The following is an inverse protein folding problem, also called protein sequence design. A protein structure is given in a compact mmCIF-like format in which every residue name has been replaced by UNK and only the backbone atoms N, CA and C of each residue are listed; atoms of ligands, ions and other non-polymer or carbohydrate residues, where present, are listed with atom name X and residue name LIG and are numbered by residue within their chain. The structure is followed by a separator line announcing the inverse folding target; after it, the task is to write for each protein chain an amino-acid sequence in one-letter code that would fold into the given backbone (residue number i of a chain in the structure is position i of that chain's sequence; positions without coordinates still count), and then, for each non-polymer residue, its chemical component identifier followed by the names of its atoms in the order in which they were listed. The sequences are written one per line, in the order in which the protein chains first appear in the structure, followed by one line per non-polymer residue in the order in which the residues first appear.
data_IF_994157992630
#
_entry.id   IF_994157992630
#
_cell.length_a   1.000
_cell.length_b   1.000
_cell.length_c   1.000
_cell.angle_alpha   90.00
_cell.angle_beta   90.00
_cell.angle_gamma   90.00
#
_symmetry.space_group_name_H-M   'P 1'
#
loop_
_entity.id
_entity.type
_entity.pdbx_description
1 polymer ?
#
# COMPACT_ATOMS: atom_id res chain seq x y z
N UNK A 1 10.62 13.37 1.07
CA UNK A 1 9.30 14.51 0.00
C UNK A 1 8.79 15.22 1.46
N UNK A 2 8.95 16.95 1.30
CA UNK A 2 8.64 17.71 2.51
C UNK A 2 7.71 18.51 1.42
N UNK A 3 6.59 18.88 2.08
CA UNK A 3 5.31 19.20 1.13
C UNK A 3 5.04 20.59 1.90
N UNK A 4 5.09 21.40 0.98
CA UNK A 4 4.52 23.75 0.98
C UNK A 4 3.25 23.25 0.71
N UNK A 5 2.13 23.64 1.49
CA UNK A 5 0.98 24.04 1.10
C UNK A 5 0.96 25.45 0.91
N UNK A 6 0.54 26.48 -0.39
CA UNK A 6 0.30 27.52 -0.82
C UNK A 6 -1.29 27.87 -0.19
N UNK A 7 -2.35 26.97 -0.27
CA UNK A 7 -3.62 26.71 -0.04
C UNK A 7 -4.50 27.35 2.05
N UNK A 8 -4.92 28.28 1.64
CA UNK A 8 -5.33 28.88 3.01
C UNK A 8 -6.67 27.26 3.08
N UNK A 9 -6.83 26.77 2.13
CA UNK A 9 -7.94 25.94 2.42
C UNK A 9 -7.27 24.48 3.27
N UNK A 10 -6.33 23.99 3.27
CA UNK A 10 -5.92 23.13 3.92
C UNK A 10 -5.97 22.59 5.37
N UNK A 11 -5.94 21.62 5.29
CA UNK A 11 -6.86 21.07 7.00
C UNK A 11 -5.94 20.88 7.54
N UNK A 12 -4.29 21.41 8.26
CA UNK A 12 -3.59 21.62 8.48
C UNK A 12 -3.42 22.81 8.61
N UNK A 13 -3.54 23.66 9.58
CA UNK A 13 -3.31 25.25 9.29
C UNK A 13 -1.93 25.64 9.44
N UNK A 14 -1.06 24.99 10.43
CA UNK A 14 0.35 24.92 10.33
C UNK A 14 1.06 24.85 9.40
N UNK A 15 0.38 23.74 8.21
CA UNK A 15 1.71 23.53 6.91
C UNK A 15 1.58 24.57 5.91
N UNK A 16 0.47 26.11 5.79
CA UNK A 16 0.00 26.99 5.15
C UNK A 16 1.50 27.85 5.14
N UNK A 17 2.05 27.71 3.83
CA UNK A 17 3.40 28.88 3.55
C UNK A 17 3.14 30.04 3.24
N UNK A 18 2.96 31.51 3.63
CA UNK A 18 3.19 32.78 2.88
C UNK A 18 3.76 32.46 1.90
N UNK A 19 3.31 33.22 0.82
CA UNK A 19 3.83 33.30 -0.65
C UNK A 19 5.71 33.75 -0.38
N UNK A 20 5.95 34.78 0.16
CA UNK A 20 7.41 35.06 0.99
C UNK A 20 7.99 34.28 1.63
N UNK A 21 7.58 33.66 2.34
CA UNK A 21 8.22 32.74 2.88
C UNK A 21 8.77 31.14 2.00
N UNK A 22 8.36 30.89 0.72
CA UNK A 22 8.15 29.98 0.53
C UNK A 22 9.67 29.13 0.08
N UNK A 23 10.20 29.92 0.13
CA UNK A 23 11.49 29.90 -0.31
C UNK A 23 12.89 29.34 1.03
N UNK A 24 12.15 30.21 2.08
CA UNK A 24 12.92 29.88 3.21
C UNK A 24 11.77 28.45 3.83
N UNK A 25 11.12 28.31 3.48
CA UNK A 25 10.89 27.06 3.93
C UNK A 25 10.77 25.79 3.35
N UNK A 26 11.22 25.61 2.00
CA UNK A 26 12.12 25.12 1.17
C UNK A 26 13.15 24.70 1.78
N UNK A 27 13.59 25.82 2.01
CA UNK A 27 15.93 25.81 2.46
C UNK A 27 15.60 25.03 4.06
N UNK A 28 14.63 25.36 4.68
CA UNK A 28 14.87 24.67 6.41
C UNK A 28 14.68 23.07 5.91
N UNK A 29 13.66 22.77 4.89
CA UNK A 29 13.34 21.21 4.82
C UNK A 29 14.35 20.50 4.11
N UNK A 30 15.33 21.13 3.06
CA UNK A 30 16.50 20.84 2.79
C UNK A 30 17.45 20.50 4.18
N UNK A 31 17.27 21.61 4.19
CA UNK A 31 18.12 21.71 6.14
C UNK A 31 17.87 20.65 6.88
N UNK A 32 17.23 20.05 6.86
CA UNK A 32 16.16 19.18 7.55
C UNK A 32 15.90 18.02 7.17
N UNK A 33 17.04 17.25 5.95
CA UNK A 33 16.99 16.35 5.29
C UNK A 33 16.10 15.85 4.00
N UNK A 34 15.45 16.76 3.30
CA UNK A 34 14.15 16.41 2.59
C UNK A 34 15.27 16.24 1.30
N UNK A 35 14.70 15.36 0.40
CA UNK A 35 15.08 14.80 -0.63
C UNK A 35 14.42 15.35 -1.87
N UNK A 36 13.00 15.73 -1.74
CA UNK A 36 12.19 16.30 -2.65
C UNK A 36 10.92 17.34 -2.22
N UNK A 37 10.79 18.42 -2.07
CA UNK A 37 9.88 19.28 -1.92
C UNK A 37 8.67 18.94 -2.90
N UNK A 38 7.78 18.96 -2.11
CA UNK A 38 6.45 19.16 -2.92
C UNK A 38 5.51 19.80 -2.75
N UNK A 39 5.07 20.92 -3.86
CA UNK A 39 4.24 22.59 -3.58
C UNK A 39 2.62 21.89 -4.21
N UNK A 40 1.64 21.65 -3.23
CA UNK A 40 0.39 22.14 -3.55
C UNK A 40 -0.33 23.30 -3.19
N UNK A 41 -0.95 24.08 -4.35
CA UNK A 41 -1.99 25.44 -4.46
C UNK A 41 -3.37 24.71 -3.73
N UNK A 42 -3.78 23.79 -3.91
CA UNK A 42 -4.77 23.44 -3.75
C UNK A 42 -4.97 22.16 -2.35
N UNK A 43 -5.72 22.70 -1.69
CA UNK A 43 -6.22 21.18 -0.76
C UNK A 43 -6.62 20.34 -1.39
N UNK A 44 -6.92 19.21 -0.98
CA UNK A 44 -6.95 17.83 -1.67
C UNK A 44 -7.93 17.34 -0.65
N UNK A 45 -8.30 17.33 0.56
CA UNK A 45 -9.62 17.74 1.46
C UNK A 45 -10.73 17.61 0.88
N UNK A 46 -11.48 16.46 1.12
CA UNK A 46 -12.69 16.40 0.49
C UNK A 46 -13.88 17.14 0.92
N UNK A 47 -13.38 17.88 2.16
CA UNK A 47 -14.64 19.26 2.29
C UNK A 47 -13.95 20.67 2.40
N UNK A 48 -12.74 20.39 1.54
CA UNK A 48 -12.25 21.64 0.71
C UNK A 48 -13.15 22.49 -0.17
N UNK A 49 -13.05 23.73 -0.63
CA UNK A 49 -13.67 24.39 -1.28
C UNK A 49 -13.04 24.99 -2.62
N UNK A 50 -13.10 24.42 -3.93
CA UNK A 50 -12.83 24.09 -5.37
C UNK A 50 -12.14 25.64 -5.65
N UNK A 51 -10.80 25.60 -5.69
CA UNK A 51 -10.52 27.02 -6.50
C UNK A 51 -10.16 26.71 -7.45
N UNK A 52 -10.41 28.28 -8.80
CA UNK A 52 -10.49 28.12 -10.11
C UNK A 52 -8.96 27.45 -10.54
N UNK A 53 -8.85 27.21 -12.02
CA UNK A 53 -7.41 27.16 -12.18
C UNK A 53 -6.90 28.19 -12.48
N UNK A 54 -7.07 29.25 -12.73
CA UNK A 54 -6.24 30.72 -13.11
C UNK A 54 -6.14 30.95 -11.61
N UNK A 55 -6.73 30.59 -10.07
CA UNK A 55 -6.16 30.67 -8.89
C UNK A 55 -4.93 29.64 -8.62
N UNK A 56 -5.51 28.63 -8.75
CA UNK A 56 -4.45 27.32 -8.44
C UNK A 56 -2.85 28.02 -9.75
N UNK A 57 -2.93 28.31 -10.95
CA UNK A 57 -1.54 28.83 -11.53
C UNK A 57 -1.43 30.02 -10.82
N UNK A 58 -2.20 31.31 -10.61
CA UNK A 58 -1.15 32.32 -9.56
C UNK A 58 -0.51 32.04 -8.32
N UNK A 59 -1.13 31.07 -7.56
CA UNK A 59 -0.31 30.73 -6.48
C UNK A 59 0.89 29.74 -6.86
N UNK A 60 0.68 28.29 -7.73
CA UNK A 60 1.75 27.14 -7.99
C UNK A 60 3.23 28.40 -9.00
N UNK A 61 2.86 29.04 -10.16
CA UNK A 61 3.89 29.03 -11.07
C UNK A 61 4.91 30.12 -10.52
N UNK A 62 4.21 31.11 -9.42
CA UNK A 62 5.53 32.28 -8.80
C UNK A 62 6.15 31.27 -7.54
N UNK A 63 5.55 30.22 -7.12
CA UNK A 63 6.02 29.69 -5.73
C UNK A 63 7.56 28.73 -6.25
N UNK A 64 6.87 27.88 -7.53
CA UNK A 64 7.96 27.14 -8.37
C UNK A 64 8.99 28.34 -8.80
N UNK A 65 9.07 28.95 -9.20
CA UNK A 65 10.02 29.86 -9.83
C UNK A 65 11.07 30.51 -8.63
N UNK A 66 10.51 30.49 -7.67
CA UNK A 66 11.10 31.49 -6.45
C UNK A 66 12.12 29.78 -6.24
N UNK A 67 11.77 28.73 -6.07
CA UNK A 67 12.61 27.54 -5.67
C UNK A 67 13.55 26.68 -6.86
N UNK A 68 13.41 27.32 -8.38
CA UNK A 68 14.53 26.81 -8.79
C UNK A 68 15.89 26.95 -8.68
N UNK A 69 16.56 27.49 -7.66
CA UNK A 69 17.76 27.79 -7.10
C UNK A 69 18.09 26.62 -6.25
N UNK A 70 16.92 25.69 -5.83
CA UNK A 70 17.32 24.98 -4.72
C UNK A 70 17.87 23.35 -4.99
N UNK A 71 19.11 22.59 -4.54
CA UNK A 71 19.56 21.67 -5.11
C UNK A 71 18.44 20.73 -4.96
N UNK A 72 17.71 20.51 -4.58
CA UNK A 72 17.10 19.19 -4.36
C UNK A 72 15.51 19.41 -5.64
N UNK A 73 15.15 18.34 -6.20
CA UNK A 73 13.92 18.47 -7.15
C UNK A 73 12.78 19.37 -6.39
N UNK A 74 11.91 19.93 -7.35
CA UNK A 74 10.71 20.42 -7.00
C UNK A 74 9.31 19.21 -7.48
N UNK A 75 8.79 18.96 -6.90
CA UNK A 75 7.53 18.13 -7.07
C UNK A 75 6.18 19.18 -7.68
N UNK A 76 5.49 19.26 -8.09
CA UNK A 76 4.25 20.00 -8.39
C UNK A 76 2.90 19.13 -8.08
N UNK A 77 2.07 19.36 -6.57
CA UNK A 77 0.83 19.09 -6.94
C UNK A 77 -0.59 19.40 -7.38
N UNK A 78 -1.22 19.07 -8.92
CA UNK A 78 -1.91 19.41 -10.08
C UNK A 78 -2.30 18.35 -10.55
N UNK A 79 -3.76 18.76 -11.02
CA UNK A 79 -4.27 17.51 -11.94
C UNK A 79 -4.56 18.51 -13.38
N UNK A 80 -4.58 19.37 -13.54
CA UNK A 80 -3.99 20.86 -14.90
C UNK A 80 -2.91 20.35 -15.72
N UNK A 81 -2.91 19.97 -16.72
CA UNK A 81 -1.68 19.96 -17.86
C UNK A 81 -0.86 20.95 -18.10
N UNK A 82 -1.90 22.23 -18.41
CA UNK A 82 -1.56 23.17 -18.79
C UNK A 82 -0.68 23.85 -17.38
N UNK A 83 -1.04 23.52 -16.12
CA UNK A 83 -0.31 24.08 -14.89
C UNK A 83 0.79 23.75 -14.92
N UNK A 84 0.70 22.15 -15.38
CA UNK A 84 1.83 21.26 -15.33
C UNK A 84 2.92 21.79 -15.95
N UNK A 85 2.55 21.92 -17.55
CA UNK A 85 3.50 22.42 -18.46
C UNK A 85 4.51 23.27 -17.93
N UNK A 86 3.44 24.51 -17.87
CA UNK A 86 3.98 26.02 -17.21
C UNK A 86 5.19 25.57 -15.91
N UNK A 87 5.06 24.75 -15.13
CA UNK A 87 5.54 24.83 -13.97
C UNK A 87 7.05 23.86 -13.80
N UNK A 88 6.83 23.16 -14.93
CA UNK A 88 8.28 22.06 -15.74
C UNK A 88 9.03 23.29 -16.90
N UNK A 89 8.63 23.74 -17.24
CA UNK A 89 9.61 24.96 -17.93
C UNK A 89 9.69 26.19 -16.85
N UNK A 90 8.97 26.13 -15.94
CA UNK A 90 9.49 27.19 -14.38
C UNK A 90 10.29 26.63 -13.78
N UNK A 91 10.81 25.63 -13.90
CA UNK A 91 11.65 24.44 -12.84
C UNK A 91 11.37 23.69 -11.84
N UNK A 92 10.09 23.36 -11.85
CA UNK A 92 9.44 21.95 -11.37
C UNK A 92 10.27 20.49 -12.34
N UNK A 93 10.66 19.40 -11.48
CA UNK A 93 10.56 18.39 -12.22
C UNK A 93 10.42 17.10 -11.88
N UNK A 94 9.31 17.06 -10.78
CA UNK A 94 8.25 15.72 -10.99
C UNK A 94 6.76 16.37 -10.79
N UNK A 95 5.49 15.60 -11.57
CA UNK A 95 4.66 15.78 -11.16
C UNK A 95 3.86 14.88 -10.31
N UNK A 96 3.24 15.37 -9.55
CA UNK A 96 2.45 14.62 -8.67
C UNK A 96 0.62 15.10 -9.24
N UNK A 97 -0.10 13.67 -9.46
CA UNK A 97 -1.19 13.43 -10.26
C UNK A 97 -2.12 12.73 -9.39
N UNK A 98 -2.70 13.38 -8.26
CA UNK A 98 -3.74 12.56 -7.30
C UNK A 98 -4.51 12.04 -8.49
N UNK A 99 -5.08 12.28 -9.71
CA UNK A 99 -5.72 11.28 -10.25
C UNK A 99 -5.56 10.71 -10.92
N UNK A 100 -4.51 10.12 -11.06
CA UNK A 100 -3.80 8.71 -11.55
C UNK A 100 -4.29 9.37 -13.56
N UNK A 101 -4.18 10.41 -13.60
CA UNK A 101 -4.82 10.88 -14.89
C UNK A 101 -6.31 10.72 -15.47
N UNK A 102 -7.18 10.24 -14.78
CA UNK A 102 -8.56 10.11 -14.40
C UNK A 102 -9.39 11.86 -14.75
N UNK A 103 -8.84 12.81 -14.25
CA UNK A 103 -9.19 13.95 -14.15
C UNK A 103 -9.17 14.56 -15.99
N UNK A 104 -7.38 14.43 -16.14
CA UNK A 104 -7.53 15.42 -17.76
C UNK A 104 -6.44 14.12 -18.29
N UNK A 105 -7.08 13.76 -19.43
CA UNK A 105 -6.19 12.67 -19.97
C UNK A 105 -4.63 13.46 -20.77
N UNK A 106 -4.89 14.93 -20.68
CA UNK A 106 -3.61 15.65 -21.33
C UNK A 106 -2.49 15.52 -20.64
N UNK A 107 -2.54 15.25 -19.32
CA UNK A 107 -1.70 15.31 -18.35
C UNK A 107 -0.43 14.17 -18.70
N UNK A 108 -1.03 12.96 -18.88
CA UNK A 108 -0.14 12.03 -19.78
C UNK A 108 0.92 12.43 -20.89
N UNK A 109 0.50 13.41 -21.98
CA UNK A 109 0.93 13.78 -23.03
C UNK A 109 1.96 15.14 -22.59
N UNK A 110 1.70 15.40 -21.22
CA UNK A 110 2.87 16.56 -20.85
C UNK A 110 3.96 15.76 -20.34
N UNK A 111 3.76 15.15 -19.40
CA UNK A 111 4.79 14.07 -18.74
C UNK A 111 5.52 13.00 -19.77
N UNK A 112 4.95 12.82 -21.01
CA UNK A 112 5.88 11.86 -21.93
C UNK A 112 6.42 13.28 -23.00
N UNK A 113 5.88 14.02 -23.01
CA UNK A 113 6.71 15.14 -23.74
C UNK A 113 7.83 16.07 -23.13
N UNK A 114 8.04 15.98 -21.97
CA UNK A 114 8.68 16.46 -21.05
C UNK A 114 9.74 15.18 -20.35
N UNK A 115 9.72 14.14 -20.53
CA UNK A 115 10.04 13.30 -20.29
C UNK A 115 10.73 12.81 -18.88
N UNK A 116 9.42 13.87 -17.60
CA UNK A 116 9.88 13.99 -16.43
C UNK A 116 9.20 12.75 -15.45
N UNK A 117 9.73 12.53 -14.01
CA UNK A 117 8.94 11.63 -13.16
C UNK A 117 7.55 12.05 -12.86
N UNK A 118 6.92 11.13 -13.00
CA UNK A 118 5.09 11.24 -12.28
C UNK A 118 4.90 10.14 -11.08
N UNK A 119 3.98 11.02 -10.35
CA UNK A 119 3.55 10.22 -9.32
C UNK A 119 1.86 10.39 -9.36
N UNK A 120 1.61 8.92 -9.61
CA UNK A 120 0.41 8.48 -9.93
C UNK A 120 -0.57 7.66 -8.75
N UNK A 121 -1.73 8.54 -8.14
CA UNK A 121 -2.35 7.84 -7.02
C UNK A 121 -3.12 7.27 -7.59
N UNK A 122 -3.94 5.62 -6.60
CA UNK A 122 -4.85 5.24 -6.94
C UNK A 122 -6.30 6.05 -7.06
N UNK A 123 -7.00 6.07 -8.11
CA UNK A 123 -7.97 6.63 -8.46
C UNK A 123 -8.87 5.92 -9.74
N UNK A 124 -10.26 5.89 -9.78
CA UNK A 124 -11.06 5.10 -10.82
C UNK A 124 -12.01 6.71 -11.11
N UNK A 125 -12.63 6.78 -10.29
CA UNK A 125 -13.26 8.16 -10.77
C UNK A 125 -13.04 9.61 -10.73
N UNK A 126 -12.77 9.19 -9.31
CA UNK A 126 -11.96 10.53 -8.51
C UNK A 126 -11.04 10.00 -7.61
N UNK A 127 -9.75 11.00 -7.21
CA UNK A 127 -9.36 10.76 -6.42
C UNK A 127 -9.17 9.97 -5.17
N UNK A 128 -8.56 8.35 -5.17
CA UNK A 128 -8.41 8.19 -3.77
C UNK A 128 -9.81 7.03 -3.50
N UNK A 129 -10.78 7.22 -4.58
CA UNK A 129 -12.11 5.82 -4.32
C UNK A 129 -11.89 4.95 -4.63
N UNK A 130 -10.86 4.10 -4.84
CA UNK A 130 -10.66 2.59 -4.57
C UNK A 130 -10.58 2.37 -2.95
N UNK A 131 -11.66 1.43 -2.43
CA UNK A 131 -11.34 1.21 -1.06
C UNK A 131 -11.21 -0.45 -0.98
N UNK A 132 -9.89 -0.55 -0.23
CA UNK A 132 -9.45 -2.15 0.29
C UNK A 132 -8.65 -2.31 -0.51
N UNK A 133 -7.46 -2.95 -0.32
CA UNK A 133 -6.15 -3.01 -0.85
C UNK A 133 -6.12 -3.71 -2.45
N UNK A 134 -7.31 -4.38 -2.75
CA UNK A 134 -7.42 -5.30 -3.82
C UNK A 134 -7.99 -4.22 -4.71
N UNK A 135 -8.84 -3.47 -4.57
CA UNK A 135 -8.92 -2.33 -5.05
C UNK A 135 -8.14 -1.30 -5.61
N UNK A 136 -7.26 -0.82 -4.73
CA UNK A 136 -6.32 -0.30 -5.14
C UNK A 136 -5.03 -0.56 -5.72
N UNK A 137 -4.82 -2.33 -5.98
CA UNK A 137 -4.23 -2.60 -6.63
C UNK A 137 -4.24 -2.56 -8.00
N UNK A 138 -5.51 -3.18 -8.26
CA UNK A 138 -6.69 -2.77 -9.97
C UNK A 138 -6.52 -1.68 -10.54
N UNK A 139 -6.94 -0.70 -9.68
CA UNK A 139 -6.54 0.05 -9.79
C UNK A 139 -5.49 1.07 -10.12
N UNK A 140 -4.42 0.96 -9.96
CA UNK A 140 -2.56 0.67 -9.87
C UNK A 140 -2.66 0.32 -11.35
N UNK A 141 -2.68 -1.21 -11.53
CA UNK A 141 -2.19 -1.76 -12.40
C UNK A 141 -3.14 -0.89 -13.51
N UNK A 142 -3.98 -0.93 -13.31
CA UNK A 142 -4.81 -0.15 -15.06
C UNK A 142 -4.16 1.74 -15.59
N UNK A 143 -3.63 1.92 -14.34
CA UNK A 143 -3.26 3.63 -14.56
C UNK A 143 -1.88 3.28 -15.04
N UNK A 144 -1.10 2.37 -14.31
CA UNK A 144 0.43 2.01 -15.16
C UNK A 144 0.48 1.45 -16.21
N UNK A 145 -0.48 0.76 -16.82
CA UNK A 145 -0.53 0.22 -17.86
C UNK A 145 -1.36 1.46 -19.63
N UNK A 146 -1.84 2.35 -18.38
CA UNK A 146 -2.35 3.12 -19.27
C UNK A 146 -1.52 4.05 -19.49
N UNK A 147 -0.70 4.27 -18.30
CA UNK A 147 0.74 5.22 -18.66
C UNK A 147 1.60 4.66 -19.38
N UNK A 148 2.31 3.66 -19.80
CA UNK A 148 3.06 3.04 -20.59
C UNK A 148 2.65 2.54 -22.01
N UNK A 149 1.13 2.28 -22.27
CA UNK A 149 0.45 2.65 -23.78
C UNK A 149 0.39 4.00 -24.31
N UNK A 150 0.40 4.80 -23.39
CA UNK A 150 0.89 6.03 -23.73
C UNK A 150 2.61 6.56 -24.21
N UNK A 151 3.47 6.06 -23.99
CA UNK A 151 4.79 5.74 -23.86
C UNK A 151 5.30 6.46 -22.75
N UNK A 152 5.12 6.63 -21.79
CA UNK A 152 5.60 6.96 -20.74
C UNK A 152 6.72 6.21 -20.46
N UNK A 153 8.16 6.42 -19.61
CA UNK A 153 8.92 5.64 -19.45
C UNK A 153 8.72 4.76 -18.27
N UNK A 154 8.71 4.09 -17.82
CA UNK A 154 8.43 2.73 -17.02
C UNK A 154 9.20 3.34 -15.58
N UNK A 155 10.59 4.12 -15.59
CA UNK A 155 11.41 4.24 -15.00
C UNK A 155 10.70 5.79 -14.53
N UNK A 156 9.77 6.59 -14.88
CA UNK A 156 9.25 7.40 -14.50
C UNK A 156 8.45 7.51 -13.71
N UNK A 157 7.57 6.75 -13.95
CA UNK A 157 6.50 6.46 -12.87
C UNK A 157 6.62 5.97 -11.18
N UNK A 158 5.74 6.62 -10.40
CA UNK A 158 6.00 6.70 -9.03
C UNK A 158 4.41 6.13 -8.52
N UNK A 159 4.17 5.25 -8.00
CA UNK A 159 2.65 5.18 -7.56
C UNK A 159 2.29 5.52 -6.12
N UNK A 160 1.26 5.90 -5.76
CA UNK A 160 0.44 6.39 -4.56
C UNK A 160 -0.89 5.21 -4.26
N UNK A 161 -0.85 4.47 -3.00
CA UNK A 161 -1.84 4.25 -2.91
C UNK A 161 -2.70 4.62 -2.15
N UNK A 162 -3.32 5.89 -2.22
CA UNK A 162 -4.17 7.02 -2.06
C UNK A 162 -4.85 6.50 -0.20
N UNK A 163 -3.62 6.50 0.60
CA UNK A 163 -3.99 6.59 2.18
C UNK A 163 -4.44 7.40 2.63
N UNK A 164 -5.27 7.42 3.27
CA UNK A 164 -5.89 8.91 3.89
C UNK A 164 -7.81 8.76 3.50
N UNK A 165 -8.28 9.22 4.11
CA UNK A 165 -10.03 9.35 3.86
C UNK A 165 -10.06 10.62 2.35
N UNK A 166 -10.31 9.97 1.45
CA UNK A 166 -10.32 10.49 0.08
C UNK A 166 -11.88 10.44 -0.45
N UNK A 167 -12.45 9.82 -0.14
CA UNK A 167 -14.28 9.58 -0.02
C UNK A 167 -15.17 9.41 1.64
N UNK A 168 -16.21 9.88 1.72
CA UNK A 168 -16.79 9.71 3.00
C UNK A 168 -16.57 8.25 3.16
N UNK A 169 -16.63 7.17 1.89
CA UNK A 169 -17.04 5.49 2.43
C UNK A 169 -15.53 5.22 2.75
N UNK A 170 -14.48 5.93 2.44
CA UNK A 170 -13.33 5.16 3.05
C UNK A 170 -13.11 5.34 4.81
N UNK A 171 -13.21 4.08 5.32
CA UNK A 171 -13.23 4.15 6.83
C UNK A 171 -11.34 4.32 7.28
N UNK A 172 -10.91 4.39 8.20
CA UNK A 172 -9.70 4.45 9.07
C UNK A 172 -9.18 3.07 9.21
N UNK A 173 -10.37 1.87 8.51
CA UNK A 173 -9.76 0.41 9.01
C UNK A 173 -8.84 -0.01 7.46
N UNK A 174 -9.66 0.61 6.51
CA UNK A 174 -8.99 0.70 4.77
C UNK A 174 -7.60 1.15 4.99
N UNK A 175 -7.48 2.73 5.57
CA UNK A 175 -5.99 3.05 5.50
C UNK A 175 -5.06 2.25 6.55
N UNK A 176 -5.31 1.33 7.65
CA UNK A 176 -4.91 0.81 8.25
C UNK A 176 -4.34 -0.32 7.22
N UNK A 177 -5.21 -1.28 6.37
CA UNK A 177 -5.04 -2.65 5.75
C UNK A 177 -4.15 -2.01 4.39
N UNK A 178 -3.95 -0.81 3.67
CA UNK A 178 -3.30 -0.38 3.25
C UNK A 178 -1.57 -0.38 3.09
N UNK A 179 -1.55 0.23 4.60
CA UNK A 179 -0.16 0.23 5.41
C UNK A 179 0.56 -0.73 5.85
N UNK A 180 -0.66 -1.86 6.43
CA UNK A 180 -0.30 -3.50 6.73
C UNK A 180 0.30 -3.92 5.16
N UNK A 181 -0.37 -3.79 4.20
CA UNK A 181 -0.08 -4.83 2.61
C UNK A 181 0.51 -3.51 1.58
N UNK A 182 1.26 -2.31 1.94
CA UNK A 182 2.14 -1.98 1.25
C UNK A 182 3.21 -3.06 0.27
N UNK A 183 3.91 -3.86 1.36
CA UNK A 183 4.83 -5.10 0.38
C UNK A 183 4.43 -5.84 -1.03
N UNK A 184 2.80 -5.44 -1.07
CA UNK A 184 2.12 -6.30 -2.55
C UNK A 184 1.73 -5.01 -3.57
N UNK A 185 2.21 -3.75 -3.06
CA UNK A 185 2.13 -2.87 -4.52
C UNK A 185 3.70 -3.09 -5.07
N UNK A 186 5.12 -3.90 -4.46
CA UNK A 186 6.45 -4.34 -5.23
C UNK A 186 6.30 -4.57 -6.18
N UNK A 187 5.20 -5.86 -6.84
CA UNK A 187 4.63 -6.35 -7.72
C UNK A 187 4.73 -5.40 -9.59
N UNK A 188 4.50 -4.10 -8.97
CA UNK A 188 4.70 -3.13 -9.87
C UNK A 188 6.14 -2.85 -10.43
N UNK A 189 6.86 -3.22 -9.38
CA UNK A 189 8.76 -2.49 -9.66
C UNK A 189 8.40 -1.32 -9.65
N UNK A 190 7.02 -0.43 -9.38
CA UNK A 190 7.55 1.13 -9.14
C UNK A 190 8.23 1.91 -7.53
N UNK A 191 8.63 2.71 -7.57
CA UNK A 191 8.69 3.49 -6.17
C UNK A 191 7.42 3.80 -5.73
N UNK A 192 7.36 3.47 -4.01
CA UNK A 192 5.87 3.69 -3.56
C UNK A 192 6.38 5.39 -3.03
N UNK A 193 5.19 6.17 -3.13
CA UNK A 193 4.63 7.24 -1.89
C UNK A 193 3.58 6.83 -0.76
N UNK A 194 4.40 7.54 0.09
CA UNK A 194 3.17 6.80 1.24
C UNK A 194 3.15 8.49 1.91
N UNK A 195 1.83 9.08 1.62
CA UNK A 195 1.35 10.23 2.35
C UNK A 195 0.83 10.04 3.50
N UNK A 196 1.32 10.23 5.03
CA UNK A 196 1.38 9.79 5.96
C UNK A 196 0.39 10.50 6.83
N UNK A 197 1.21 11.69 6.81
CA UNK A 197 1.43 12.86 7.86
C UNK A 197 0.04 13.91 8.29
N UNK A 198 0.00 13.73 9.89
CA UNK A 198 -1.31 14.25 10.15
C UNK A 198 -2.59 13.49 9.69
N UNK A 199 -2.91 12.75 9.18
CA UNK A 199 -3.99 12.04 8.44
C UNK A 199 -5.56 11.83 9.23
N UNK A 200 -6.54 11.84 9.08
CA UNK A 200 -7.47 11.44 9.64
C UNK A 200 -7.86 10.22 10.30
N UNK A 201 -7.05 9.35 9.68
CA UNK A 201 -7.09 7.91 10.17
C UNK A 201 -6.42 7.88 11.46
N UNK A 202 -4.81 8.78 11.54
CA UNK A 202 -4.21 8.42 13.01
C UNK A 202 -5.15 9.34 14.21
N UNK A 203 -5.80 10.71 14.12
CA UNK A 203 -6.67 11.51 14.41
C UNK A 203 -7.51 10.39 15.34
N UNK A 204 -8.47 9.55 14.17
CA UNK A 204 -9.75 9.08 14.86
C UNK A 204 -9.42 7.52 15.61
N UNK A 205 -8.12 7.15 15.66
CA UNK A 205 -7.39 6.08 16.64
C UNK A 205 -6.77 7.00 17.98
N UNK A 206 -6.19 7.88 18.07
CA UNK A 206 -5.74 8.53 18.86
C UNK A 206 -6.64 9.54 19.52
N UNK A 207 -7.66 9.94 18.87
CA UNK A 207 -8.90 10.83 19.30
C UNK A 207 -8.53 12.67 19.38
N UNK A 208 -7.16 12.79 18.58
CA UNK A 208 -6.55 13.80 18.87
C UNK A 208 -6.70 14.70 17.16
N UNK A 209 -6.51 16.27 17.64
CA UNK A 209 -6.67 17.28 16.33
C UNK A 209 -5.35 17.26 15.49
N UNK A 210 -5.40 17.61 13.88
CA UNK A 210 -4.25 17.79 13.71
C UNK A 210 -2.88 17.49 13.98
N UNK A 211 -2.83 19.04 14.76
CA UNK A 211 -1.48 19.43 15.53
C UNK A 211 -0.91 18.47 16.60
N UNK A 212 -1.63 17.54 17.17
CA UNK A 212 -1.08 16.36 17.79
C UNK A 212 -0.59 15.37 17.38
N UNK A 213 -0.78 15.10 15.94
CA UNK A 213 -0.55 13.44 15.48
C UNK A 213 0.78 13.69 15.30
N UNK A 214 1.80 14.19 15.61
CA UNK A 214 3.14 14.22 15.16
C UNK A 214 3.64 12.72 15.51
N UNK A 215 3.41 12.16 16.89
CA UNK A 215 3.78 10.86 17.18
C UNK A 215 2.71 9.48 16.27
N UNK A 216 2.09 9.73 16.10
CA UNK A 216 1.23 9.18 15.53
C UNK A 216 1.82 8.40 14.03
N UNK A 217 1.55 9.98 13.13
CA UNK A 217 2.32 10.11 11.83
C UNK A 217 4.18 9.45 11.69
N UNK A 218 4.83 9.43 12.94
CA UNK A 218 5.89 9.13 12.51
C UNK A 218 5.79 7.37 12.92
N UNK A 219 4.86 6.91 13.72
CA UNK A 219 4.46 5.81 13.83
C UNK A 219 3.84 4.83 12.76
N UNK A 220 3.30 5.75 12.23
CA UNK A 220 2.81 5.31 10.75
C UNK A 220 3.64 5.31 9.57
N UNK A 221 4.49 6.35 9.87
CA UNK A 221 5.79 6.04 9.10
C UNK A 221 6.98 5.12 8.60
N UNK A 222 7.20 4.63 10.24
CA UNK A 222 8.15 3.68 10.92
C UNK A 222 7.09 2.36 9.92
N UNK A 223 6.49 2.35 10.19
CA UNK A 223 5.62 0.44 9.56
C UNK A 223 5.29 1.10 7.95
N UNK A 224 5.56 2.15 7.50
CA UNK A 224 4.92 2.24 6.21
C UNK A 224 6.42 1.86 5.17
N UNK A 225 7.59 2.40 5.84
CA UNK A 225 8.90 2.25 5.54
C UNK A 225 9.54 0.67 5.78
N UNK A 226 9.19 0.11 6.84
CA UNK A 226 9.57 -1.30 7.14
C UNK A 226 8.35 -2.22 6.00
N UNK A 227 7.40 -1.62 5.35
CA UNK A 227 6.84 -2.66 4.64
C UNK A 227 6.68 -2.00 3.17
N UNK A 228 7.16 -1.19 2.84
CA UNK A 228 7.61 -0.95 1.17
C UNK A 228 7.99 0.27 0.58
N UNK A 229 7.47 1.29 1.45
CA UNK A 229 7.53 3.16 1.16
C UNK A 229 8.77 3.49 0.46
N UNK A 230 9.04 3.96 -0.50
CA UNK A 230 10.26 4.52 -1.03
C UNK A 230 9.97 5.68 -0.97
N UNK A 231 8.99 6.50 -0.82
CA UNK A 231 8.99 7.62 -0.31
C UNK A 231 7.98 8.02 0.88
N UNK A 232 8.13 8.96 1.86
CA UNK A 232 7.51 9.42 2.46
C UNK A 232 7.33 10.95 2.29
N UNK A 233 5.92 11.27 2.16
CA UNK A 233 5.13 12.61 1.84
C UNK A 233 5.00 13.17 3.36
N UNK A 234 5.30 14.33 4.04
CA UNK A 234 5.39 14.81 5.41
C UNK A 234 5.44 16.25 5.61
N UNK A 235 4.82 16.73 6.60
CA UNK A 235 4.95 18.07 7.36
C UNK A 235 5.92 18.37 8.04
N UNK A 236 6.85 17.35 8.24
CA UNK A 236 7.54 17.48 9.84
C UNK A 236 9.03 16.59 9.26
N UNK A 237 9.84 17.49 8.28
CA UNK A 237 10.51 16.82 8.07
C UNK A 237 11.84 16.47 8.79
N UNK A 238 12.36 16.95 9.58
CA UNK A 238 13.29 16.32 10.49
C UNK A 238 12.56 15.06 11.20
N UNK A 239 12.14 15.16 12.11
CA UNK A 239 11.17 14.21 12.98
C UNK A 239 11.08 12.71 11.87
N UNK A 240 10.70 13.08 11.06
CA UNK A 240 10.01 12.19 9.80
C UNK A 240 11.45 11.27 9.42
N UNK A 241 12.52 12.00 8.85
CA UNK A 241 13.95 11.44 8.71
C UNK A 241 14.33 10.90 9.58
N UNK A 242 14.05 11.17 11.28
CA UNK A 242 14.72 9.90 12.06
C UNK A 242 14.13 8.82 11.91
N UNK A 243 12.83 8.80 12.24
CA UNK A 243 12.05 7.80 12.03
C UNK A 243 11.94 6.68 10.60
N UNK A 244 12.51 7.08 9.60
CA UNK A 244 12.34 6.56 8.48
C UNK A 244 13.97 5.72 8.88
N UNK A 245 15.39 6.31 9.04
CA UNK A 245 16.52 5.79 9.24
C UNK A 245 16.14 4.77 9.98
N UNK A 246 15.44 4.76 11.64
CA UNK A 246 15.21 3.53 12.04
C UNK A 246 14.67 2.39 11.69
N UNK A 247 13.12 2.76 11.09
CA UNK A 247 12.42 2.05 9.82
C UNK A 247 13.32 1.31 8.88
N UNK A 248 14.04 1.83 8.34
CA UNK A 248 15.19 1.50 7.32
C UNK A 248 16.26 0.26 7.90
N UNK A 249 16.72 0.67 9.11
CA UNK A 249 18.02 -0.31 9.27
C UNK A 249 17.25 -1.59 9.94
N UNK A 250 15.04 -1.59 10.59
CA UNK A 250 14.99 -2.69 10.84
C UNK A 250 14.55 -3.24 9.97
N UNK A 251 14.43 -2.99 8.90
CA UNK A 251 13.88 -3.44 7.53
C UNK A 251 14.63 -4.61 6.98
N UNK A 252 13.64 -5.76 7.14
CA UNK A 252 14.42 -7.10 6.70
C UNK A 252 14.73 -7.20 5.05
N UNK A 253 16.05 -7.41 4.35
CA UNK A 253 16.01 -7.45 2.53
C UNK A 253 15.12 -8.78 2.45
N UNK A 254 14.67 -8.43 1.05
CA UNK A 254 14.31 -9.73 0.88
C UNK A 254 15.46 -9.97 0.00
N UNK A 255 15.48 -12.06 -0.24
CA UNK A 255 16.78 -12.48 -0.78
C UNK A 255 16.79 -12.14 -2.14
N UNK A 256 17.57 -11.78 -3.00
CA UNK A 256 18.04 -11.99 -4.13
C UNK A 256 19.44 -12.10 -4.16
N UNK A 257 19.54 -13.57 -5.58
CA UNK A 257 20.95 -13.64 -5.72
C UNK A 257 20.69 -13.85 -7.48
N UNK A 258 22.18 -12.90 -7.59
CA UNK A 258 22.67 -13.17 -9.48
C UNK A 258 23.85 -13.49 -9.64
N UNK A 259 23.48 -14.29 -10.58
CA UNK A 259 25.17 -14.90 -11.35
C UNK A 259 25.07 -15.41 -12.63
N UNK A 260 26.32 -14.33 -13.61
CA UNK A 260 26.21 -13.99 -14.83
C UNK A 260 24.63 -13.29 -15.17
N UNK A 261 23.62 -13.94 -16.38
CA UNK A 261 22.53 -13.34 -16.29
C UNK A 261 21.37 -13.87 -15.92
N UNK A 262 22.03 -14.98 -14.80
CA UNK A 262 20.55 -15.38 -13.98
C UNK A 262 20.37 -15.37 -13.07
N UNK A 263 19.06 -14.45 -12.03
CA UNK A 263 18.97 -14.02 -11.26
C UNK A 263 17.42 -14.91 -10.11
N UNK A 264 18.04 -14.85 -9.27
CA UNK A 264 16.81 -15.62 -8.74
C UNK A 264 16.72 -14.71 -7.27
N UNK A 265 15.15 -14.70 -6.86
CA UNK A 265 14.43 -13.70 -5.76
C UNK A 265 13.38 -14.96 -5.12
N UNK A 266 12.97 -14.07 -3.74
CA UNK A 266 11.86 -14.96 -3.57
C UNK A 266 10.87 -14.04 -3.26
N UNK A 267 9.96 -14.50 -3.87
CA UNK A 267 8.57 -13.43 -3.83
C UNK A 267 7.94 -13.83 -2.54
N UNK A 268 7.60 -12.53 -1.87
CA UNK A 268 6.68 -11.92 -0.98
C UNK A 268 5.24 -12.18 -1.05
N UNK A 269 4.96 -13.53 -1.36
CA UNK A 269 3.00 -13.60 -1.71
C UNK A 269 2.13 -13.40 -0.61
N UNK A 270 1.39 -12.82 -0.41
CA UNK A 270 0.46 -12.27 0.79
C UNK A 270 -0.83 -12.75 0.47
N UNK A 271 -1.53 -13.10 -0.52
CA UNK A 271 -2.58 -13.40 -1.30
C UNK A 271 -2.40 -14.25 -2.54
N UNK A 272 -3.73 -15.00 -2.76
CA UNK A 272 -3.73 -16.08 -4.13
C UNK A 272 -3.41 -14.71 -4.95
N UNK A 273 -4.31 -13.57 -5.11
CA UNK A 273 -3.79 -12.67 -6.42
C UNK A 273 -3.23 -11.46 -6.88
N UNK A 274 -2.50 -11.46 -5.55
CA UNK A 274 -0.82 -11.48 -5.59
C UNK A 274 0.17 -12.28 -6.42
N UNK A 275 0.22 -13.69 -6.27
CA UNK A 275 0.73 -14.57 -6.69
C UNK A 275 0.27 -14.44 -8.32
N UNK A 276 -1.24 -14.22 -9.04
CA UNK A 276 -2.08 -14.52 -9.63
C UNK A 276 -1.46 -12.68 -11.08
N UNK A 277 -0.57 -11.94 -10.19
CA UNK A 277 0.02 -10.49 -10.84
C UNK A 277 0.92 -11.58 -11.08
N UNK A 278 2.12 -11.96 -9.87
CA UNK A 278 3.12 -11.90 -10.43
C UNK A 278 3.07 -13.18 -11.55
N UNK A 279 2.61 -14.14 -11.45
CA UNK A 279 2.74 -14.69 -13.11
C UNK A 279 1.96 -14.22 -14.10
N UNK A 280 1.42 -12.84 -13.85
CA UNK A 280 1.05 -11.90 -15.22
C UNK A 280 1.98 -11.81 -15.88
N UNK A 281 2.95 -10.46 -14.98
CA UNK A 281 4.37 -10.02 -15.25
C UNK A 281 5.32 -10.59 -16.33
N UNK A 282 5.66 -12.20 -15.78
CA UNK A 282 6.22 -13.00 -16.84
C UNK A 282 5.70 -13.89 -17.83
N UNK A 283 4.26 -13.38 -18.20
CA UNK A 283 3.72 -13.90 -19.07
C UNK A 283 2.80 -14.61 -19.43
N UNK A 284 2.51 -15.78 -17.40
CA UNK A 284 1.63 -16.87 -17.59
C UNK A 284 -0.25 -16.43 -17.77
N UNK A 285 -0.09 -17.99 -18.85
CA UNK A 285 -1.64 -17.82 -19.40
C UNK A 285 -2.90 -17.54 -18.56
N UNK A 286 -4.10 -16.99 -18.22
CA UNK A 286 -4.96 -17.09 -17.53
C UNK A 286 -5.21 -17.89 -16.76
N UNK A 287 -5.42 -19.49 -17.49
CA UNK A 287 -5.94 -20.63 -17.22
C UNK A 287 -4.59 -21.12 -16.03
N UNK A 288 -3.58 -20.92 -16.63
CA UNK A 288 -2.03 -21.26 -15.68
C UNK A 288 -2.35 -20.34 -14.04
N UNK A 289 -2.63 -19.53 -14.02
CA UNK A 289 -2.73 -18.10 -12.93
C UNK A 289 -3.72 -18.73 -11.99
N UNK A 290 -4.99 -19.24 -12.49
CA UNK A 290 -6.17 -19.07 -11.86
C UNK A 290 -6.04 -20.67 -11.04
N UNK A 291 -5.42 -22.02 -11.46
CA UNK A 291 -4.63 -23.12 -11.10
C UNK A 291 -3.79 -22.79 -10.06
N UNK A 292 -3.02 -22.23 -10.50
CA UNK A 292 -1.61 -21.76 -9.52
C UNK A 292 -2.05 -20.73 -8.27
N UNK A 293 -2.47 -19.98 -8.30
CA UNK A 293 -2.36 -18.90 -7.49
C UNK A 293 -2.80 -19.43 -6.05
N UNK A 294 -3.50 -20.09 -5.88
CA UNK A 294 -4.18 -21.03 -4.46
C UNK A 294 -3.12 -22.35 -3.57
N UNK A 295 -2.43 -22.47 -4.53
CA UNK A 295 -0.77 -23.29 -4.39
C UNK A 295 0.24 -22.26 -3.10
N UNK A 296 0.28 -21.29 -3.47
CA UNK A 296 1.26 -20.23 -2.92
C UNK A 296 0.83 -19.51 -1.65
N UNK A 297 -0.02 -19.66 -1.00
CA UNK A 297 -0.37 -19.12 0.08
C UNK A 297 -0.41 -20.50 0.88
N UNK A 298 -0.22 -20.31 2.59
CA UNK A 298 0.94 -21.41 3.07
C UNK A 298 0.07 -21.26 4.59
N UNK A 299 -0.53 -22.13 5.05
CA UNK A 299 -1.47 -21.99 6.33
C UNK A 299 -0.75 -23.05 7.44
N UNK A 300 -0.48 -22.54 8.90
CA UNK A 300 -0.13 -23.33 10.08
C UNK A 300 -0.98 -23.38 11.02
N UNK A 301 -2.21 -24.34 10.85
CA UNK A 301 -3.37 -23.81 11.76
C UNK A 301 -3.38 -24.56 13.09
N UNK A 302 -3.58 -24.35 13.87
CA UNK A 302 -3.88 -25.20 15.14
C UNK A 302 -5.12 -25.25 16.01
N UNK A 303 -5.65 -26.47 15.99
CA UNK A 303 -6.78 -27.48 16.25
C UNK A 303 -6.29 -27.58 18.00
N UNK A 304 -7.29 -27.11 18.76
CA UNK A 304 -6.99 -27.90 20.22
C UNK A 304 -8.40 -28.69 20.64
N UNK A 305 -8.26 -29.46 21.85
CA UNK A 305 -9.39 -30.11 22.33
C UNK A 305 -10.12 -31.22 21.48
N UNK A 306 -9.47 -31.87 20.02
CA UNK A 306 -9.84 -32.73 19.38
C UNK A 306 -9.90 -34.04 20.01
N UNK A 307 -10.37 -35.18 19.46
CA UNK A 307 -9.81 -36.02 19.83
C UNK A 307 -8.95 -36.64 18.66
N UNK A 308 -7.92 -38.09 19.53
CA UNK A 308 -7.02 -38.97 19.09
C UNK A 308 -7.31 -39.51 17.51
N UNK A 309 -8.52 -39.32 17.13
CA UNK A 309 -8.79 -40.18 16.21
C UNK A 309 -9.25 -38.65 15.32
N UNK A 310 -10.01 -38.39 15.38
CA UNK A 310 -10.42 -36.54 14.54
C UNK A 310 -8.86 -36.31 14.11
N UNK A 311 -8.22 -36.12 15.17
CA UNK A 311 -6.83 -35.79 14.69
C UNK A 311 -6.06 -36.44 13.96
N UNK A 312 -5.87 -38.18 13.72
CA UNK A 312 -5.08 -38.97 13.22
C UNK A 312 -5.86 -39.01 11.60
N UNK A 313 -6.87 -38.86 11.74
CA UNK A 313 -7.66 -38.51 10.76
C UNK A 313 -7.62 -37.46 10.14
N UNK A 314 -7.43 -36.33 10.50
CA UNK A 314 -7.03 -35.04 9.59
C UNK A 314 -5.69 -35.91 9.07
N UNK A 315 -4.81 -36.07 9.92
CA UNK A 315 -3.32 -36.07 10.04
C UNK A 315 -3.44 -36.68 8.20
N UNK A 316 -3.81 -38.29 8.23
CA UNK A 316 -4.37 -38.94 6.61
C UNK A 316 -4.98 -38.20 5.76
N UNK A 317 -5.74 -37.29 5.89
CA UNK A 317 -6.59 -36.43 4.79
C UNK A 317 -5.31 -35.45 4.14
N UNK A 318 -4.45 -34.59 5.03
CA UNK A 318 -3.59 -34.05 4.79
C UNK A 318 -2.62 -34.81 3.96
N UNK A 319 -1.87 -35.33 4.84
CA UNK A 319 -0.95 -36.30 3.81
C UNK A 319 -1.28 -36.82 2.41
N UNK A 320 -2.79 -37.37 2.15
CA UNK A 320 -3.26 -37.80 0.70
C UNK A 320 -3.11 -36.20 0.38
N UNK A 321 -3.36 -35.59 0.56
CA UNK A 321 -3.12 -34.02 -0.81
C UNK A 321 -1.58 -33.33 -0.38
N UNK A 322 -0.64 -34.14 -0.06
CA UNK A 322 0.56 -33.54 -0.06
C UNK A 322 0.82 -32.29 1.49
N UNK A 323 0.36 -32.44 1.55
CA UNK A 323 0.06 -31.21 2.76
C UNK A 323 0.95 -32.30 4.37
N UNK A 324 0.91 -31.94 5.96
CA UNK A 324 1.25 -32.32 7.03
C UNK A 324 0.04 -32.15 8.37
N UNK A 325 0.55 -32.66 9.11
CA UNK A 325 -0.53 -32.81 10.22
C UNK A 325 0.78 -33.27 11.20
N UNK A 326 1.01 -32.10 12.48
CA UNK A 326 1.65 -32.91 13.53
C UNK A 326 0.80 -32.67 15.08
N UNK A 327 1.24 -33.73 15.32
CA UNK A 327 0.65 -34.10 16.80
C UNK A 327 1.23 -34.81 17.68
N UNK A 328 1.44 -34.78 18.78
CA UNK A 328 2.42 -35.48 19.80
C UNK A 328 2.13 -36.62 19.97
N UNK A 329 2.95 -36.69 20.56
CA UNK A 329 3.50 -38.73 20.45
C UNK A 329 2.41 -39.60 21.15
N UNK A 330 1.77 -39.16 22.46
CA UNK A 330 0.65 -39.90 23.01
C UNK A 330 -1.04 -39.85 22.42
N UNK A 331 -0.88 -38.99 21.39
CA UNK A 331 -1.79 -39.38 20.06
C UNK A 331 -1.61 -40.22 19.34
N UNK A 332 -0.46 -41.06 18.79
CA UNK A 332 -0.35 -42.05 18.26
C UNK A 332 -0.58 -43.32 19.21
N UNK A 333 -0.36 -44.03 20.53
CA UNK A 333 -0.23 -44.74 21.23
C UNK A 333 -2.06 -44.48 22.44
N UNK A 334 -3.45 -43.36 21.60
CA UNK A 334 -4.39 -43.74 22.35
C UNK A 334 -4.37 -43.25 23.75
N UNK A 335 -2.84 -42.86 24.58
CA UNK A 335 -3.03 -42.54 25.68
C UNK A 335 -3.90 -41.15 26.05
N UNK A 336 -4.32 -40.05 25.05
CA UNK A 336 -5.08 -39.22 25.57
C UNK A 336 -6.07 -39.18 25.09
N UNK A 337 -7.66 -38.56 25.44
CA UNK A 337 -8.35 -38.76 24.78
C UNK A 337 -9.00 -37.53 23.71
N UNK A 338 -8.00 -36.22 24.43
CA UNK A 338 -8.10 -34.85 23.77
C UNK A 338 -6.24 -34.34 23.38
N UNK A 339 -6.28 -33.87 22.61
CA UNK A 339 -4.90 -33.73 21.80
C UNK A 339 -5.60 -32.16 21.30
N UNK A 340 -4.19 -31.70 20.78
CA UNK A 340 -3.48 -30.47 20.25
C UNK A 340 -3.24 -31.23 18.73
N UNK A 341 -3.60 -30.27 17.83
CA UNK A 341 -3.00 -30.85 15.82
C UNK A 341 -2.56 -29.62 15.29
N UNK A 342 -1.23 -29.50 14.40
CA UNK A 342 -1.10 -28.42 13.60
C UNK A 342 -1.35 -29.20 12.60
N UNK A 343 -2.09 -28.13 11.88
CA UNK A 343 -2.14 -28.67 10.31
C UNK A 343 -1.12 -27.78 9.32
N UNK A 344 -0.50 -28.12 8.20
CA UNK A 344 0.30 -27.31 7.59
C UNK A 344 0.09 -27.61 6.25
N UNK A 345 -0.31 -26.21 5.12
CA UNK A 345 -0.54 -26.95 3.89
C UNK A 345 -0.98 -25.93 3.35
N UNK A 346 -0.97 -25.74 1.69
CA UNK A 346 -1.32 -24.86 1.50
C UNK A 346 -2.57 -24.62 1.01
N UNK A 347 -3.69 -23.10 1.31
CA UNK A 347 -4.60 -23.34 0.86
C UNK A 347 -5.88 -23.87 0.13
N UNK A 348 -5.16 -24.65 -0.44
CA UNK A 348 -5.88 -25.34 -2.23
C UNK A 348 -5.90 -26.40 -0.90
N UNK A 349 -5.07 -27.27 -0.60
CA UNK A 349 -4.96 -28.03 0.32
C UNK A 349 -5.89 -28.18 1.31
N UNK A 350 -6.12 -26.89 2.32
CA UNK A 350 -6.68 -26.99 3.93
C UNK A 350 -8.31 -26.53 3.35
N UNK A 351 -8.30 -26.33 1.47
CA UNK A 351 -9.94 -26.23 1.20
C UNK A 351 -10.65 -27.42 1.07
N UNK A 352 -9.47 -28.32 0.35
CA UNK A 352 -9.79 -29.96 -0.13
C UNK A 352 -10.40 -30.74 1.05
N UNK A 353 -9.37 -30.40 2.51
CA UNK A 353 -9.48 -31.42 3.45
C UNK A 353 -10.81 -30.83 4.14
N UNK A 354 -11.35 -29.43 3.87
CA UNK A 354 -12.47 -28.86 4.59
C UNK A 354 -13.56 -29.72 3.80
N UNK A 355 -13.62 -29.58 2.87
CA UNK A 355 -14.72 -30.36 1.93
C UNK A 355 -14.75 -31.81 1.79
N UNK A 356 -13.81 -32.73 2.64
CA UNK A 356 -13.68 -33.61 2.65
C UNK A 356 -14.52 -34.29 3.97
N UNK A 357 -13.90 -33.44 5.24
CA UNK A 357 -14.12 -33.97 6.48
C UNK A 357 -15.42 -33.21 7.06
N UNK A 358 -16.17 -32.35 6.38
CA UNK A 358 -17.91 -31.95 6.43
C UNK A 358 -18.39 -33.37 6.24
N UNK A 359 -18.19 -34.45 5.55
CA UNK A 359 -19.34 -35.47 5.46
C UNK A 359 -19.08 -36.69 6.19
N UNK A 360 -17.54 -36.63 6.97
CA UNK A 360 -17.35 -37.47 8.24
C UNK A 360 -18.13 -37.53 9.75
N UNK A 361 -17.77 -38.59 10.12
CA UNK A 361 -18.57 -38.70 11.21
C UNK A 361 -17.88 -38.09 12.57
N UNK A 362 -18.39 -37.64 13.84
CA UNK A 362 -17.51 -37.41 14.64
C UNK A 362 -18.40 -35.62 14.96
N UNK A 363 -17.12 -34.83 15.48
CA UNK A 363 -17.04 -33.31 15.32
C UNK A 363 -16.54 -32.92 14.18
N UNK A 364 -16.05 -33.82 13.41
CA UNK A 364 -15.00 -33.54 12.00
C UNK A 364 -15.86 -32.16 11.43
N UNK A 365 -17.36 -32.57 11.13
CA UNK A 365 -18.21 -31.48 10.61
C UNK A 365 -17.76 -30.30 11.37
N UNK A 366 -17.74 -30.24 12.55
CA UNK A 366 -17.69 -28.72 13.12
C UNK A 366 -16.35 -28.42 13.04
N UNK A 367 -15.21 -29.13 12.42
CA UNK A 367 -13.86 -28.74 12.46
C UNK A 367 -13.42 -28.32 11.31
N UNK A 368 -14.61 -28.83 9.96
CA UNK A 368 -14.92 -28.44 8.86
C UNK A 368 -15.15 -26.79 8.97
N UNK A 369 -16.49 -26.22 9.96
CA UNK A 369 -17.15 -25.14 9.89
C UNK A 369 -15.86 -24.19 10.29
N UNK A 370 -15.19 -24.32 11.76
CA UNK A 370 -14.44 -23.94 12.03
C UNK A 370 -12.81 -23.20 11.44
N UNK A 371 -12.56 -23.98 10.77
CA UNK A 371 -11.40 -24.24 9.50
C UNK A 371 -11.73 -23.02 8.17
N UNK A 372 -12.91 -23.31 7.82
CA UNK A 372 -14.29 -22.23 7.07
C UNK A 372 -13.80 -20.88 7.27
N UNK A 373 -14.61 -20.66 8.67
CA UNK A 373 -14.49 -19.64 9.51
C UNK A 373 -13.67 -18.66 9.34
N UNK A 374 -12.66 -19.72 9.79
CA UNK A 374 -10.96 -18.83 10.17
C UNK A 374 -10.02 -18.70 8.77
N UNK A 375 -10.49 -19.07 7.65
CA UNK A 375 -10.15 -18.96 6.31
C UNK A 375 -10.45 -17.79 6.16
N UNK A 376 -12.07 -17.23 6.13
CA UNK A 376 -12.84 -16.52 5.67
C UNK A 376 -12.53 -15.35 6.50
N UNK A 377 -12.66 -15.39 8.04
CA UNK A 377 -12.03 -13.92 9.07
C UNK A 377 -10.89 -13.70 8.47
N UNK A 378 -9.29 -14.58 7.93
CA UNK A 378 -7.91 -14.03 7.79
C UNK A 378 -8.39 -12.75 6.17
N UNK A 379 -9.40 -13.06 5.48
CA UNK A 379 -9.86 -11.95 4.16
C UNK A 379 -10.78 -11.03 4.65
N UNK A 380 -11.50 -11.03 5.90
CA UNK A 380 -12.03 -9.98 6.75
C UNK A 380 -11.35 -8.83 7.26
N UNK A 381 -11.65 -7.89 6.56
CA UNK A 381 -10.69 -6.38 6.91
C UNK A 381 -11.30 -5.61 8.03
N UNK A 382 -12.50 -6.19 8.36
CA UNK A 382 -13.60 -5.71 9.75
C UNK A 382 -12.24 -6.34 11.34
N UNK A 383 -12.97 -7.69 11.09
CA UNK A 383 -12.06 -8.39 11.31
C UNK A 383 -10.37 -7.84 11.86
N UNK A 384 -9.71 -8.19 10.74
CA UNK A 384 -8.58 -8.01 10.91
C UNK A 384 -8.15 -6.58 11.59
N UNK A 385 -8.76 -5.44 11.23
CA UNK A 385 -8.23 -3.74 12.10
C UNK A 385 -9.04 -3.36 12.46
N UNK A 386 -10.40 -3.84 13.05
CA UNK A 386 -11.18 -3.36 14.26
C UNK A 386 -10.60 -3.87 15.10
N UNK A 387 -10.18 -2.95 16.02
CA UNK A 387 -10.01 -2.99 18.08
C UNK A 387 -11.41 -2.64 17.99
N UNK A 388 -12.69 -3.16 18.04
CA UNK A 388 -13.75 -3.62 18.81
C UNK A 388 -13.13 -3.96 19.95
N UNK A 389 -13.29 -3.37 21.00
CA UNK A 389 -13.64 -3.85 22.55
C UNK A 389 -15.23 -4.80 22.81
#
# INVERSE_FOLDING_TARGET
MGVINLSSESFYKGSVVPPDAVLDAALKMVEEGADIIDIGARSTWPLAGKISKQEEYSRLIPAVKLLKEIDIPVSIDTMFPDIADEALDAGASIINDVSGFTADAGMADVVKDHGCPVILMASNRVPGDPVGIDAVMDSLERIISGAEDRGISPDNIIIDPAIGRWTTEKLPIYDYETIDNLQRLRIFEKPILAALSRKSFIGETLKKPAEERLYGSLAATAIAVRNGAHIIRTHDVAPTVDAIRIAESARARIPAIKSGIIEAELLDIKNPEDCARAMHSIGATPAGREVMKKKTIHYNIRLRNITTTEALIIKQEMLARGGDAALPREAVSHETDKVSLIITGTQLQVERLIKKIRHQVRELPLIADLLSELINKKNDVVFEYSRLE
#
